data_IF_991070151133
#
_entry.id   IF_991070151133
#
_cell.length_a   1.000
_cell.length_b   1.000
_cell.length_c   1.000
_cell.angle_alpha   90.00
_cell.angle_beta   90.00
_cell.angle_gamma   90.00
#
_symmetry.space_group_name_H-M   'P 1'
#
loop_
_entity.id
_entity.type
_entity.pdbx_description
1 polymer ?
#
# COMPACT_ATOMS: atom_id res chain seq x y z
N UNK A 1 -36.01 12.98 4.07
CA UNK A 1 -35.08 14.14 3.88
C UNK A 1 -34.26 13.63 5.55
N UNK A 2 -34.90 13.61 6.54
CA UNK A 2 -34.80 13.47 8.10
C UNK A 2 -33.28 12.77 7.93
N UNK A 3 -33.26 11.28 7.16
CA UNK A 3 -31.94 10.42 7.64
C UNK A 3 -31.15 11.14 6.81
N UNK A 4 -31.25 12.04 6.03
CA UNK A 4 -30.11 12.72 4.89
C UNK A 4 -29.49 13.90 6.15
N UNK A 5 -30.48 14.45 6.62
CA UNK A 5 -30.34 15.81 6.99
C UNK A 5 -29.68 15.18 8.58
N UNK A 6 -29.59 14.34 9.01
CA UNK A 6 -28.51 13.97 10.39
C UNK A 6 -27.01 13.63 10.11
N UNK A 7 -26.86 13.09 8.35
CA UNK A 7 -25.68 13.25 8.14
C UNK A 7 -24.80 14.46 8.16
N UNK A 8 -25.78 14.87 7.23
CA UNK A 8 -24.99 16.95 6.96
C UNK A 8 -25.12 17.60 7.84
N UNK A 9 -25.55 17.61 9.29
CA UNK A 9 -25.77 18.13 9.91
C UNK A 9 -24.18 18.11 10.75
N UNK A 10 -23.69 16.33 10.72
CA UNK A 10 -22.72 16.14 11.23
C UNK A 10 -21.33 16.71 10.05
N UNK A 11 -21.65 16.68 9.07
CA UNK A 11 -20.98 17.19 7.91
C UNK A 11 -20.30 18.76 8.50
N UNK A 12 -21.46 19.83 8.61
CA UNK A 12 -21.94 20.96 8.64
C UNK A 12 -20.82 21.19 10.25
N UNK A 13 -21.19 20.61 11.28
CA UNK A 13 -19.93 20.36 12.15
C UNK A 13 -18.85 20.67 11.89
N UNK A 14 -18.29 19.77 11.27
CA UNK A 14 -16.83 19.46 11.13
C UNK A 14 -16.19 20.39 9.71
N UNK A 15 -17.21 21.36 9.07
CA UNK A 15 -17.08 22.32 7.89
C UNK A 15 -15.79 23.07 8.17
N UNK A 16 -15.33 23.53 9.86
CA UNK A 16 -14.30 24.54 9.72
C UNK A 16 -12.89 23.59 9.47
N UNK A 17 -13.14 22.53 9.84
CA UNK A 17 -11.27 21.62 9.45
C UNK A 17 -11.37 20.87 8.27
N UNK A 18 -11.96 21.06 7.41
CA UNK A 18 -11.97 20.84 6.17
C UNK A 18 -12.19 21.66 4.43
N UNK A 19 -12.39 22.95 5.01
CA UNK A 19 -12.49 23.76 4.25
C UNK A 19 -10.80 24.33 3.91
N UNK A 20 -10.34 24.05 2.58
CA UNK A 20 -9.09 24.94 2.23
C UNK A 20 -8.03 23.69 3.48
N UNK A 21 -8.55 22.28 3.11
CA UNK A 21 -7.68 21.70 3.39
C UNK A 21 -6.78 20.79 2.41
N UNK A 22 -5.08 20.54 2.42
CA UNK A 22 -4.39 20.19 1.58
C UNK A 22 -3.85 18.73 2.23
N UNK A 23 -4.09 17.72 1.59
CA UNK A 23 -3.53 16.07 1.73
C UNK A 23 -2.02 16.34 2.23
N UNK A 24 -1.58 15.74 2.96
CA UNK A 24 -0.38 14.92 3.47
C UNK A 24 0.22 13.87 3.14
N UNK A 25 0.78 13.78 1.87
CA UNK A 25 1.32 12.58 1.33
C UNK A 25 2.76 12.39 1.45
N UNK A 26 3.07 10.81 1.32
CA UNK A 26 4.81 10.21 1.26
C UNK A 26 4.24 9.38 0.05
N UNK A 27 3.70 9.00 -0.40
CA UNK A 27 3.79 7.76 -1.20
C UNK A 27 2.49 8.30 -2.80
N UNK A 28 3.28 8.14 -3.52
CA UNK A 28 2.78 8.08 -5.08
C UNK A 28 2.16 6.66 -5.80
N UNK A 29 0.95 6.23 -5.81
CA UNK A 29 0.74 4.95 -6.64
C UNK A 29 0.52 5.24 -7.84
N UNK A 30 0.78 5.04 -9.03
CA UNK A 30 1.03 4.49 -10.32
C UNK A 30 -0.36 4.44 -10.81
N UNK A 31 -1.21 5.30 -11.60
CA UNK A 31 -2.56 4.82 -11.72
C UNK A 31 -2.55 4.20 -13.08
N UNK A 32 -2.52 3.03 -12.95
CA UNK A 32 -2.60 1.86 -14.62
C UNK A 32 -3.36 2.31 -15.47
N UNK A 33 -4.46 3.01 -15.04
CA UNK A 33 -5.49 3.58 -16.19
C UNK A 33 -5.08 4.06 -17.24
N UNK A 34 -3.95 5.11 -16.96
CA UNK A 34 -3.12 6.12 -17.56
C UNK A 34 -2.55 5.38 -18.55
N UNK A 35 -2.01 4.08 -18.76
CA UNK A 35 -1.11 3.33 -19.23
C UNK A 35 -2.36 2.45 -20.28
N UNK A 36 -3.80 2.63 -20.17
CA UNK A 36 -4.60 1.71 -20.55
C UNK A 36 -6.12 1.95 -20.42
N UNK A 37 -5.92 3.37 -21.18
CA UNK A 37 -7.82 4.23 -20.80
C UNK A 37 -8.75 3.25 -21.31
N UNK A 38 -9.04 2.18 -21.13
CA UNK A 38 -9.79 1.19 -21.77
C UNK A 38 -10.89 0.59 -20.43
N UNK A 39 -10.54 0.62 -19.02
CA UNK A 39 -10.84 0.56 -18.20
C UNK A 39 -12.32 1.13 -17.99
N UNK A 40 -13.41 0.47 -18.05
CA UNK A 40 -15.03 0.47 -17.25
C UNK A 40 -14.98 0.63 -16.50
N UNK A 41 -13.66 -0.37 -14.91
CA UNK A 41 -14.25 -0.53 -13.89
C UNK A 41 -12.08 -0.27 -13.19
N UNK A 42 -12.19 0.16 -11.84
CA UNK A 42 -11.55 -0.04 -11.46
C UNK A 42 -10.30 -1.09 -11.37
N UNK A 43 -8.67 -1.04 -12.23
CA UNK A 43 -8.03 -1.53 -12.30
C UNK A 43 -7.90 -2.75 -10.79
N UNK A 44 -7.46 -3.93 -11.16
CA UNK A 44 -7.07 -4.70 -9.70
C UNK A 44 -6.19 -4.76 -8.73
N UNK A 45 -4.93 -4.08 -9.76
CA UNK A 45 -3.65 -3.62 -9.18
C UNK A 45 -4.00 -2.35 -8.01
N UNK A 46 -4.50 -1.10 -8.97
CA UNK A 46 -4.81 -0.10 -7.92
C UNK A 46 -5.56 -0.31 -6.75
N UNK A 47 -6.72 -1.28 -7.21
CA UNK A 47 -8.29 -1.80 -5.61
C UNK A 47 -7.13 -2.25 -5.03
N UNK A 48 -5.70 -3.23 -5.38
CA UNK A 48 -5.35 -4.04 -3.98
C UNK A 48 -4.22 -3.14 -3.06
N UNK A 49 -3.69 -1.76 -4.21
CA UNK A 49 -2.66 -1.37 -3.42
C UNK A 49 -3.69 -0.45 -2.61
N UNK A 50 -4.64 0.66 -3.06
CA UNK A 50 -5.74 0.99 -2.48
C UNK A 50 -5.83 0.49 -0.48
N UNK A 51 -6.33 -0.54 -1.43
CA UNK A 51 -6.52 -1.52 0.72
C UNK A 51 -5.61 -1.90 1.23
N UNK A 52 -4.36 -1.80 0.35
CA UNK A 52 -3.15 -2.29 1.50
C UNK A 52 -2.54 -1.31 1.91
N UNK A 53 -2.59 -0.36 0.97
CA UNK A 53 -1.92 1.35 2.00
C UNK A 53 -2.95 1.71 3.09
N UNK A 54 -4.47 1.83 2.79
CA UNK A 54 -5.25 2.14 3.56
C UNK A 54 -4.95 1.17 4.98
N UNK A 55 -4.88 0.54 4.53
CA UNK A 55 -4.81 -0.76 5.91
C UNK A 55 -3.69 -0.41 6.98
N UNK A 56 -3.02 0.24 6.21
CA UNK A 56 -1.27 -0.17 6.37
C UNK A 56 -1.03 1.44 7.12
N UNK A 57 -2.37 2.68 6.91
CA UNK A 57 -2.27 3.55 7.03
C UNK A 57 -1.01 4.82 6.72
N UNK A 58 -0.75 4.59 5.29
CA UNK A 58 0.18 5.27 4.36
C UNK A 58 -0.40 5.83 3.50
N UNK A 59 -0.15 7.76 3.83
CA UNK A 59 -0.50 8.70 2.85
C UNK A 59 -0.33 9.15 2.01
N UNK A 60 -1.37 8.16 0.48
CA UNK A 60 -0.75 8.07 -0.35
C UNK A 60 -1.71 8.91 -1.63
N UNK A 61 -1.27 9.69 -2.58
CA UNK A 61 -1.62 9.93 -3.67
C UNK A 61 -1.57 8.86 -4.87
N UNK A 62 -3.02 8.77 -6.07
CA UNK A 62 -2.92 8.37 -7.42
C UNK A 62 -2.10 9.07 -8.26
N UNK A 63 -1.01 8.66 -9.16
CA UNK A 63 -0.46 9.79 -9.78
C UNK A 63 -0.45 9.06 -11.24
N UNK A 64 0.38 8.97 -12.26
CA UNK A 64 0.72 9.23 -13.83
C UNK A 64 2.25 10.07 -14.18
N UNK A 65 2.07 9.35 -15.53
CA UNK A 65 3.51 10.22 -15.96
C UNK A 65 3.86 11.52 -15.73
N UNK A 66 2.69 12.53 -15.83
CA UNK A 66 2.46 13.56 -15.66
C UNK A 66 2.35 14.69 -14.39
N UNK A 67 2.46 13.65 -13.48
CA UNK A 67 2.62 14.31 -11.70
C UNK A 67 4.09 14.71 -11.44
N UNK A 68 4.24 15.25 -10.60
CA UNK A 68 5.28 15.70 -10.13
C UNK A 68 5.58 14.82 -9.02
N UNK A 69 6.53 13.41 -9.31
CA UNK A 69 7.13 12.57 -8.16
C UNK A 69 8.07 13.08 -7.65
N UNK A 70 8.38 14.20 -7.28
CA UNK A 70 9.62 14.82 -6.29
C UNK A 70 8.85 14.76 -5.09
N UNK A 71 7.49 14.72 -5.03
CA UNK A 71 6.93 15.24 -3.65
C UNK A 71 6.28 13.87 -2.88
N UNK A 72 6.66 12.51 -3.63
CA UNK A 72 6.81 11.10 -2.57
C UNK A 72 8.40 10.94 -2.42
N UNK A 73 8.34 10.29 -0.93
CA UNK A 73 9.64 9.41 -1.02
C UNK A 73 9.61 8.60 -1.05
N UNK A 74 8.08 7.80 -1.86
CA UNK A 74 8.36 6.17 -2.44
C UNK A 74 7.07 6.32 -3.71
N UNK A 75 7.40 5.94 -4.76
CA UNK A 75 6.30 5.51 -5.95
C UNK A 75 6.37 4.72 -6.07
N UNK A 76 4.64 3.52 -5.71
CA UNK A 76 4.64 2.15 -6.39
C UNK A 76 3.73 2.20 -7.52
N UNK A 77 4.45 1.42 -8.59
CA UNK A 77 4.39 1.19 -9.50
C UNK A 77 3.95 -0.59 -9.27
N UNK A 78 2.24 -0.72 -9.46
CA UNK A 78 1.47 -1.80 -8.99
C UNK A 78 1.33 -2.72 -10.30
N UNK A 79 1.56 -3.92 -10.16
CA UNK A 79 1.61 -5.19 -11.06
C UNK A 79 2.21 -5.06 -12.50
N UNK A 80 1.58 -4.30 -13.57
CA UNK A 80 1.53 -3.79 -15.15
C UNK A 80 1.87 -2.43 -15.44
N UNK A 81 2.63 -1.55 -14.60
CA UNK A 81 3.03 -0.30 -15.08
C UNK A 81 4.55 -0.94 -15.82
N UNK A 82 4.48 -0.71 -17.38
CA UNK A 82 5.32 -0.77 -18.77
C UNK A 82 5.66 0.51 -18.44
N UNK A 83 6.90 0.60 -18.91
CA UNK A 83 7.60 1.56 -19.57
C UNK A 83 8.22 2.43 -20.72
N UNK A 84 7.37 3.58 -21.26
CA UNK A 84 8.56 4.01 -22.65
C UNK A 84 9.44 4.56 -22.32
N UNK A 85 9.87 5.15 -23.18
CA UNK A 85 11.15 5.82 -22.63
C UNK A 85 10.78 7.63 -22.00
N UNK A 86 9.99 8.29 -22.04
CA UNK A 86 9.33 9.02 -21.23
C UNK A 86 9.99 8.64 -19.37
N UNK A 87 8.64 7.64 -19.47
CA UNK A 87 8.69 7.55 -18.15
C UNK A 87 9.77 6.56 -17.64
N UNK A 88 10.59 5.76 -18.11
CA UNK A 88 11.95 5.23 -18.02
C UNK A 88 12.84 6.69 -17.73
N UNK A 89 13.02 7.23 -18.35
CA UNK A 89 13.81 8.56 -18.03
C UNK A 89 13.61 9.31 -16.47
N UNK A 90 11.96 9.93 -16.54
CA UNK A 90 11.48 10.14 -15.38
C UNK A 90 11.33 9.34 -14.20
N UNK A 91 11.59 8.09 -13.63
CA UNK A 91 11.72 7.39 -13.44
C UNK A 91 13.54 7.03 -12.78
N UNK A 92 14.06 6.94 -13.66
CA UNK A 92 15.77 7.01 -13.49
C UNK A 92 16.25 8.25 -12.46
N UNK A 93 15.33 9.50 -12.83
CA UNK A 93 15.79 10.65 -12.59
C UNK A 93 15.62 10.58 -11.36
N UNK A 94 14.27 10.38 -10.71
CA UNK A 94 13.49 10.11 -9.94
C UNK A 94 14.17 9.50 -8.40
N UNK A 95 14.43 8.26 -9.37
CA UNK A 95 15.90 7.45 -8.75
C UNK A 95 16.77 8.38 -7.71
N UNK A 96 17.92 9.21 -8.90
CA UNK A 96 18.98 9.49 -8.87
C UNK A 96 18.46 10.76 -7.87
N UNK A 97 17.50 11.47 -7.36
CA UNK A 97 17.14 12.66 -7.06
C UNK A 97 17.03 11.97 -5.27
N UNK A 98 17.20 10.95 -5.18
CA UNK A 98 16.85 10.11 -3.84
C UNK A 98 15.87 9.02 -3.17
N UNK A 99 14.68 9.20 -4.33
CA UNK A 99 13.26 8.43 -4.35
C UNK A 99 13.47 7.38 -4.46
N UNK A 100 12.54 6.71 -4.19
CA UNK A 100 12.25 4.86 -4.14
C UNK A 100 10.99 4.38 -5.08
N UNK A 101 11.55 3.08 -5.51
CA UNK A 101 10.10 2.62 -6.27
C UNK A 101 9.77 1.12 -5.00
N UNK A 102 9.12 1.02 -5.44
CA UNK A 102 7.90 -0.39 -5.29
C UNK A 102 7.25 -0.98 -6.31
N UNK A 103 7.90 -1.76 -7.06
CA UNK A 103 7.66 -2.72 -8.34
C UNK A 103 7.06 -3.69 -8.23
N UNK A 104 6.20 -4.16 -8.46
CA UNK A 104 5.06 -5.44 -8.47
C UNK A 104 4.80 -5.89 -10.04
N UNK A 105 4.79 -7.52 -10.25
CA UNK A 105 4.62 -8.47 -11.43
C UNK A 105 5.29 -7.61 -12.46
N UNK A 106 4.52 -7.18 -13.40
CA UNK A 106 5.76 -6.76 -14.58
C UNK A 106 5.67 -5.28 -14.78
N UNK A 107 5.73 -4.51 -13.88
CA UNK A 107 6.23 -3.15 -13.52
C UNK A 107 7.83 -3.01 -13.81
N UNK A 108 7.83 -1.82 -14.18
CA UNK A 108 9.40 -1.27 -14.81
C UNK A 108 10.01 -2.23 -16.20
N UNK A 109 9.20 -3.18 -16.74
CA UNK A 109 9.30 -3.47 -18.00
C UNK A 109 9.35 -2.90 -19.24
N UNK A 110 10.13 -2.52 -20.12
CA UNK A 110 9.92 -1.73 -21.41
C UNK A 110 8.80 -2.68 -22.21
N UNK A 111 8.09 -1.83 -22.67
CA UNK A 111 6.84 -1.98 -23.48
C UNK A 111 6.59 -3.23 -24.22
N UNK A 112 7.46 -3.70 -25.21
CA UNK A 112 7.93 -4.48 -26.01
C UNK A 112 8.39 -5.65 -25.23
N UNK A 113 8.31 -5.84 -23.93
CA UNK A 113 9.07 -6.75 -23.13
C UNK A 113 10.12 -7.03 -23.28
N UNK A 114 11.22 -7.12 -23.50
CA UNK A 114 12.81 -7.15 -23.88
C UNK A 114 13.49 -7.21 -22.57
N UNK A 115 13.16 -6.19 -21.66
CA UNK A 115 13.67 -6.46 -20.22
C UNK A 115 13.06 -5.10 -19.65
N UNK A 116 13.32 -5.35 -18.33
CA UNK A 116 13.27 -3.95 -17.26
C UNK A 116 13.94 -2.71 -17.75
N UNK A 117 13.44 -1.49 -17.57
CA UNK A 117 13.76 -0.08 -19.06
C UNK A 117 14.50 0.48 -17.97
N UNK A 118 15.16 0.12 -16.71
CA UNK A 118 16.01 0.77 -15.53
C UNK A 118 17.21 -0.11 -15.80
N UNK A 119 18.76 0.82 -15.72
CA UNK A 119 19.54 -0.19 -15.36
C UNK A 119 19.70 -0.80 -14.50
N UNK A 120 19.79 0.11 -12.99
CA UNK A 120 19.97 -0.18 -12.09
C UNK A 120 18.58 -1.13 -11.23
N UNK A 121 17.57 -1.86 -12.11
CA UNK A 121 16.39 -2.79 -11.84
C UNK A 121 17.11 -4.00 -11.08
N UNK A 122 16.99 -4.39 -9.99
CA UNK A 122 17.36 -5.45 -9.21
C UNK A 122 17.20 -6.75 -9.93
N UNK A 123 16.50 -7.10 -10.76
CA UNK A 123 16.22 -8.38 -11.51
C UNK A 123 16.75 -8.39 -12.93
N UNK A 124 16.89 -9.58 -13.68
CA UNK A 124 17.07 -9.32 -14.80
C UNK A 124 15.98 -10.57 -15.98
N UNK A 125 15.05 -9.66 -16.48
CA UNK A 125 13.70 -10.46 -16.87
C UNK A 125 14.30 -11.68 -18.03
N UNK A 126 13.80 -12.79 -17.53
CA UNK A 126 13.67 -13.94 -18.34
C UNK A 126 12.28 -14.88 -18.65
N UNK A 127 11.04 -14.07 -18.99
CA UNK A 127 9.99 -14.08 -19.36
C UNK A 127 9.20 -14.58 -17.95
N UNK A 128 8.22 -15.63 -18.04
CA UNK A 128 7.23 -15.99 -16.86
C UNK A 128 7.28 -16.82 -16.53
N UNK A 129 6.92 -17.23 -14.87
CA UNK A 129 6.99 -18.82 -14.46
C UNK A 129 6.35 -19.50 -14.85
N UNK A 130 6.97 -20.98 -15.28
CA UNK A 130 6.42 -22.11 -15.86
C UNK A 130 5.22 -22.55 -15.21
N UNK A 131 5.01 -22.19 -13.64
CA UNK A 131 3.95 -22.40 -12.62
C UNK A 131 3.01 -21.39 -12.41
N UNK A 132 1.40 -22.20 -12.62
CA UNK A 132 0.85 -20.64 -11.79
C UNK A 132 -0.68 -21.68 -11.50
N UNK A 133 -1.00 -21.73 -9.67
CA UNK A 133 0.01 -21.08 -9.08
C UNK A 133 1.16 -22.15 -9.03
N UNK A 134 1.97 -21.03 -8.23
CA UNK A 134 3.29 -21.37 -7.48
C UNK A 134 2.80 -20.92 -6.02
N UNK A 135 4.01 -20.91 -5.32
CA UNK A 135 4.12 -20.82 -3.58
C UNK A 135 5.45 -19.44 -3.66
N UNK A 136 5.81 -18.50 -2.36
CA UNK A 136 6.12 -17.86 -1.92
C UNK A 136 6.74 -18.07 -0.67
N UNK A 137 8.14 -17.82 -0.33
CA UNK A 137 8.58 -18.11 1.16
C UNK A 137 9.57 -16.37 1.31
N UNK A 138 8.87 -15.91 2.39
CA UNK A 138 9.46 -14.64 2.43
C UNK A 138 11.07 -15.17 3.54
N UNK A 139 11.68 -13.94 3.14
CA UNK A 139 13.35 -13.93 4.17
C UNK A 139 13.13 -12.71 4.42
N UNK A 140 14.34 -12.89 5.87
CA UNK A 140 14.70 -11.76 6.04
C UNK A 140 13.93 -10.44 6.72
N UNK A 141 13.91 -9.19 6.43
CA UNK A 141 12.75 -8.24 6.91
C UNK A 141 11.47 -8.82 6.22
N UNK A 142 11.23 -9.17 4.96
CA UNK A 142 10.19 -9.78 4.22
C UNK A 142 9.48 -10.64 5.30
N UNK A 143 10.13 -11.66 6.30
CA UNK A 143 9.49 -12.51 6.60
C UNK A 143 8.95 -11.73 8.44
N UNK A 144 9.16 -10.74 8.63
CA UNK A 144 9.40 -10.69 10.30
C UNK A 144 7.62 -10.24 10.46
N UNK A 145 7.30 -11.28 12.00
CA UNK A 145 5.97 -11.70 11.77
C UNK A 145 5.28 -12.69 10.97
N UNK A 146 5.61 -12.86 10.02
CA UNK A 146 5.10 -13.80 9.19
C UNK A 146 5.45 -15.48 9.43
N UNK A 147 4.79 -16.35 9.34
CA UNK A 147 4.70 -17.60 9.68
C UNK A 147 5.62 -18.88 8.81
N UNK A 148 6.85 -19.17 9.18
CA UNK A 148 7.47 -19.49 8.07
C UNK A 148 6.89 -21.01 7.17
N UNK A 149 6.37 -20.57 6.46
CA UNK A 149 5.74 -21.60 5.43
C UNK A 149 5.58 -20.67 3.86
N UNK A 150 5.34 -22.18 3.18
CA UNK A 150 4.91 -21.42 1.67
C UNK A 150 3.87 -21.09 1.25
N UNK A 151 3.85 -19.83 0.78
CA UNK A 151 2.19 -19.16 0.75
C UNK A 151 2.17 -19.30 -0.90
N UNK A 152 0.97 -19.18 -0.96
CA UNK A 152 0.31 -20.09 -2.66
C UNK A 152 0.39 -18.52 -2.89
N UNK A 153 1.01 -18.29 -4.70
CA UNK A 153 0.54 -17.29 -5.32
C UNK A 153 -0.71 -17.62 -6.46
N UNK A 154 -1.53 -16.77 -6.60
CA UNK A 154 -2.54 -17.68 -6.99
C UNK A 154 -2.32 -16.93 -8.87
N UNK A 155 -1.70 -15.71 -9.47
CA UNK A 155 -1.53 -15.21 -10.41
C UNK A 155 0.05 -15.59 -10.82
N UNK A 156 0.36 -15.46 -11.95
CA UNK A 156 1.30 -16.03 -12.29
C UNK A 156 2.70 -14.63 -12.23
N UNK A 157 3.69 -15.28 -11.91
CA UNK A 157 4.26 -13.96 -11.62
C UNK A 157 5.77 -13.63 -13.10
N UNK A 158 6.64 -12.88 -12.88
CA UNK A 158 7.67 -13.03 -13.86
C UNK A 158 9.50 -13.76 -13.17
N UNK A 159 9.29 -14.57 -14.24
CA UNK A 159 11.00 -15.52 -14.08
C UNK A 159 12.03 -14.33 -14.13
N UNK A 160 12.81 -14.61 -13.14
CA UNK A 160 14.14 -13.44 -13.38
C UNK A 160 15.23 -13.87 -12.51
N UNK A 161 16.34 -13.34 -13.39
CA UNK A 161 17.61 -13.44 -12.24
C UNK A 161 18.00 -12.49 -11.44
N UNK A 162 18.82 -12.73 -10.42
CA UNK A 162 19.13 -11.35 -9.35
C UNK A 162 19.94 -10.72 -10.37
N UNK A 163 20.19 -9.48 -10.41
CA UNK A 163 21.32 -8.42 -11.45
C UNK A 163 22.13 -8.56 -9.95
N UNK A 164 23.08 -7.99 -10.26
CA UNK A 164 24.61 -7.33 -9.95
C UNK A 164 24.00 -6.79 -8.83
N UNK A 165 25.12 -7.02 -7.49
CA UNK A 165 24.56 -6.90 -5.96
C UNK A 165 23.16 -6.71 -5.62
N UNK A 166 21.83 -7.30 -6.28
CA UNK A 166 20.65 -7.45 -5.70
C UNK A 166 20.59 -8.21 -4.75
N UNK A 167 19.75 -8.14 -3.66
CA UNK A 167 19.74 -8.53 -2.32
C UNK A 167 18.38 -9.87 -2.95
N UNK A 168 18.68 -11.07 -2.55
CA UNK A 168 17.05 -11.72 -2.39
C UNK A 168 15.88 -11.95 -1.13
N UNK A 169 15.05 -11.36 -1.35
CA UNK A 169 14.40 -11.10 -0.83
C UNK A 169 13.22 -11.94 -0.13
N UNK A 170 12.58 -13.01 -1.08
CA UNK A 170 11.59 -13.62 -1.12
C UNK A 170 12.26 -15.12 -2.44
N UNK A 171 11.87 -16.31 -1.78
CA UNK A 171 11.90 -17.27 -2.57
C UNK A 171 10.99 -17.76 -3.17
N UNK A 172 10.99 -18.38 -4.51
CA UNK A 172 9.84 -18.99 -5.38
C UNK A 172 10.20 -20.61 -5.35
N UNK A 173 8.77 -21.32 -4.81
CA UNK A 173 9.37 -22.86 -4.77
C UNK A 173 7.29 -23.52 -5.77
N UNK A 174 8.28 -24.36 -6.15
CA UNK A 174 7.53 -25.38 -7.48
C UNK A 174 6.76 -25.99 -7.11
N UNK A 175 5.73 -26.48 -7.31
CA UNK A 175 4.70 -27.97 -7.38
C UNK A 175 5.04 -28.59 -8.20
N UNK A 176 4.59 -29.84 -7.37
CA UNK A 176 4.67 -31.27 -8.74
C UNK A 176 4.84 -30.70 -9.73
N UNK A 177 3.69 -30.20 -10.34
CA UNK A 177 3.08 -30.19 -11.54
C UNK A 177 1.90 -28.85 -11.42
N UNK A 178 1.97 -28.60 -12.29
CA UNK A 178 0.66 -27.59 -12.65
C UNK A 178 -0.55 -28.41 -12.94
N UNK A 179 -1.90 -28.03 -12.39
CA UNK A 179 -3.52 -28.88 -12.96
C UNK A 179 -3.42 -28.98 -14.36
N UNK A 180 -3.62 -29.76 -14.98
CA UNK A 180 -4.18 -29.92 -16.33
C UNK A 180 -5.84 -30.60 -16.47
N UNK A 181 -5.88 -30.99 -17.39
CA UNK A 181 -7.09 -32.65 -17.48
C UNK A 181 -6.08 -33.62 -17.43
N UNK A 182 -4.96 -33.97 -17.53
CA UNK A 182 -3.92 -35.07 -17.47
C UNK A 182 -3.27 -35.21 -16.13
N UNK A 183 -3.06 -34.03 -15.54
CA UNK A 183 -2.67 -34.06 -14.07
C UNK A 183 -3.56 -33.33 -12.86
N UNK A 184 -4.03 -34.66 -12.41
CA UNK A 184 -4.91 -34.25 -11.04
C UNK A 184 -4.54 -33.94 -9.57
N UNK A 185 -5.26 -33.10 -8.83
CA UNK A 185 -4.84 -33.90 -7.80
C UNK A 185 -6.03 -32.74 -6.57
N UNK A 186 -6.56 -33.44 -5.91
CA UNK A 186 -7.79 -33.74 -5.12
C UNK A 186 -7.36 -32.32 -4.15
N UNK A 187 -6.42 -31.95 -3.84
CA UNK A 187 -6.73 -30.56 -3.09
C UNK A 187 -6.81 -29.46 -4.29
N UNK A 188 -7.13 -28.07 -3.23
CA UNK A 188 -7.35 -26.62 -4.51
C UNK A 188 -5.71 -26.77 -4.81
N UNK A 189 -4.45 -26.77 -4.79
CA UNK A 189 -3.16 -26.84 -4.76
C UNK A 189 -2.35 -28.16 -5.07
N UNK A 190 -1.74 -28.45 -6.11
CA UNK A 190 -0.65 -28.92 -5.81
C UNK A 190 0.39 -28.87 -4.97
N UNK A 191 0.60 -29.82 -4.18
CA UNK A 191 1.84 -29.97 -2.81
C UNK A 191 3.61 -29.21 -3.64
N UNK A 192 4.00 -28.45 -2.69
CA UNK A 192 5.42 -27.98 -2.83
C UNK A 192 5.81 -28.69 -3.23
N UNK A 193 6.93 -28.90 -4.17
CA UNK A 193 7.79 -30.33 -4.75
C UNK A 193 9.30 -29.62 -3.83
N UNK A 194 9.42 -28.23 -4.80
CA UNK A 194 11.09 -27.78 -4.59
C UNK A 194 11.15 -26.73 -4.76
N UNK A 195 12.50 -25.64 -4.41
CA UNK A 195 12.35 -24.56 -4.44
C UNK A 195 13.18 -23.94 -5.95
N UNK A 196 12.54 -22.88 -6.13
CA UNK A 196 13.19 -22.47 -7.60
C UNK A 196 14.72 -21.91 -7.24
N UNK A 197 15.08 -21.69 -8.64
CA UNK A 197 16.27 -20.83 -8.79
C UNK A 197 16.09 -19.46 -9.05
N UNK A 198 14.79 -18.84 -9.29
CA UNK A 198 14.04 -17.72 -8.75
C UNK A 198 13.36 -17.23 -8.00
N UNK A 199 14.49 -15.94 -7.99
CA UNK A 199 13.93 -15.60 -6.70
C UNK A 199 12.69 -14.45 -6.59
N UNK A 200 11.55 -14.38 -5.85
CA UNK A 200 10.37 -14.19 -5.53
C UNK A 200 9.95 -12.43 -5.43
N UNK A 201 11.20 -12.30 -4.80
CA UNK A 201 11.33 -10.24 -4.21
C UNK A 201 12.97 -10.38 -4.15
N UNK A 202 13.15 -8.71 -4.33
CA UNK A 202 14.76 -8.49 -5.22
C UNK A 202 14.85 -7.09 -4.47
N UNK A 203 16.01 -7.25 -3.94
CA UNK A 203 15.83 -5.47 -3.81
C UNK A 203 17.41 -4.75 -4.45
N UNK A 204 17.48 -4.08 -4.88
CA UNK A 204 19.02 -3.31 -4.83
C UNK A 204 18.41 -1.54 -5.14
N UNK A 205 19.44 -0.92 -4.02
CA UNK A 205 19.33 0.51 -3.61
C UNK A 205 18.27 1.05 -3.86
N UNK A 206 17.17 1.93 -4.19
CA UNK A 206 15.76 2.41 -3.92
C UNK A 206 14.82 1.62 -4.82
N UNK A 207 15.22 0.60 -4.63
CA UNK A 207 14.10 -0.31 -5.50
C UNK A 207 13.72 -1.51 -4.85
N UNK A 208 12.71 -1.86 -4.37
CA UNK A 208 12.03 -3.42 -4.29
C UNK A 208 10.74 -3.54 -5.37
N UNK A 209 11.44 -5.06 -6.10
CA UNK A 209 10.76 -5.73 -6.74
C UNK A 209 10.01 -6.98 -6.15
N UNK A 210 8.70 -7.17 -6.38
CA UNK A 210 8.00 -8.47 -6.25
C UNK A 210 7.27 -8.78 -7.55
N UNK A 211 8.24 -10.18 -7.88
CA UNK A 211 7.80 -10.88 -9.26
C UNK A 211 6.67 -11.31 -9.59
N UNK A 212 5.67 -11.30 -8.60
CA UNK A 212 4.42 -11.77 -8.33
C UNK A 212 3.78 -10.60 -8.85
N UNK A 213 2.16 -10.53 -9.51
CA UNK A 213 1.22 -9.05 -9.12
C UNK A 213 0.40 -9.25 -8.20
N UNK A 214 1.22 -8.98 -6.85
CA UNK A 214 1.01 -9.32 -5.63
C UNK A 214 -0.52 -8.41 -5.21
N UNK A 215 -0.73 -6.75 -5.44
CA UNK A 215 -2.01 -6.37 -5.77
C UNK A 215 -3.17 -6.80 -6.38
N UNK A 216 -3.51 -7.06 -7.75
CA UNK A 216 -4.01 -7.71 -7.86
C UNK A 216 -4.01 -9.31 -7.58
N UNK A 217 -3.70 -9.96 -6.69
CA UNK A 217 -3.99 -11.10 -5.20
C UNK A 217 -4.62 -10.63 -4.98
N UNK A 218 -4.32 -9.49 -3.62
CA UNK A 218 -4.69 -9.36 -2.93
C UNK A 218 -5.95 -8.55 -3.11
N UNK A 219 -6.39 -7.85 -4.56
CA UNK A 219 -7.72 -7.55 -5.03
C UNK A 219 -9.04 -8.56 -4.57
N UNK A 220 -8.32 -10.08 -5.74
CA UNK A 220 -9.37 -11.25 -5.57
C UNK A 220 -9.20 -11.86 -4.39
N UNK A 221 -7.95 -12.49 -3.63
CA UNK A 221 -8.43 -13.64 -2.60
C UNK A 221 -7.66 -12.51 -0.91
N UNK A 222 -7.59 -11.55 -0.91
CA UNK A 222 -7.47 -10.47 0.00
C UNK A 222 -6.61 -11.08 1.20
N UNK A 223 -6.30 -12.47 1.39
CA UNK A 223 -5.05 -13.08 2.10
C UNK A 223 -4.25 -12.26 3.06
N UNK A 224 -3.91 -12.04 4.63
CA UNK A 224 -2.87 -11.48 5.19
C UNK A 224 -1.74 -11.25 4.68
N UNK A 225 -1.19 -12.34 4.19
CA UNK A 225 0.38 -12.59 3.83
C UNK A 225 0.50 -11.62 2.37
N UNK A 226 -0.57 -11.40 1.70
CA UNK A 226 -0.38 -10.39 0.60
C UNK A 226 0.42 -9.11 1.29
N UNK A 227 -0.62 -8.66 2.09
CA UNK A 227 -0.75 -7.65 2.36
C UNK A 227 1.06 -6.98 3.37
N UNK A 228 1.08 -8.30 4.12
CA UNK A 228 2.54 -7.58 5.11
C UNK A 228 3.35 -8.27 3.96
N UNK A 229 3.31 -8.83 3.04
CA UNK A 229 4.32 -8.73 1.88
C UNK A 229 4.83 -6.92 1.10
N UNK A 230 3.54 -6.27 0.78
CA UNK A 230 3.88 -5.60 0.22
C UNK A 230 4.01 -4.77 1.58
N UNK A 231 3.56 -4.16 2.91
CA UNK A 231 4.06 -3.53 3.78
C UNK A 231 5.56 -3.46 4.44
N UNK A 232 6.09 -4.94 4.25
CA UNK A 232 7.11 -5.03 4.70
C UNK A 232 7.81 -5.10 3.83
N UNK A 233 7.64 -4.98 2.38
CA UNK A 233 8.52 -4.32 0.97
C UNK A 233 8.50 -2.40 0.95
N UNK A 234 7.78 -2.20 1.63
CA UNK A 234 7.53 -0.97 1.42
C UNK A 234 8.60 -0.10 3.25
N UNK A 235 8.19 -0.83 3.66
CA UNK A 235 9.17 -0.25 4.88
C UNK A 235 10.49 -0.52 4.43
N UNK A 236 11.24 -1.01 4.22
CA UNK A 236 12.24 -1.16 3.36
C UNK A 236 12.70 -0.03 2.71
N UNK A 237 11.30 0.79 2.12
CA UNK A 237 11.77 2.00 1.58
C UNK A 237 11.51 3.07 1.93
N UNK A 238 10.76 3.19 3.21
CA UNK A 238 9.95 3.97 3.88
C UNK A 238 10.24 3.50 4.83
N UNK A 239 11.25 3.80 5.50
CA UNK A 239 11.40 2.92 7.34
C UNK A 239 10.76 4.18 8.48
N UNK A 240 10.26 5.07 8.04
CA UNK A 240 10.29 6.51 9.41
C UNK A 240 8.64 6.57 8.21
N UNK A 241 7.15 6.39 8.19
CA UNK A 241 6.17 6.97 7.57
C UNK A 241 5.52 8.10 8.82
N UNK A 242 4.71 8.86 8.27
CA UNK A 242 4.07 9.95 8.35
C UNK A 242 3.00 9.20 9.68
N UNK A 243 2.34 7.98 9.62
CA UNK A 243 1.34 7.72 10.46
C UNK A 243 1.82 5.79 11.16
N UNK A 244 1.95 5.65 12.45
CA UNK A 244 2.10 4.48 13.02
C UNK A 244 0.85 4.80 13.76
N UNK A 245 0.41 3.34 14.06
CA UNK A 245 -0.67 2.89 15.19
C UNK A 245 -0.80 1.03 15.17
N UNK A 246 -1.07 0.92 16.10
CA UNK A 246 -1.66 -0.56 16.43
C UNK A 246 -2.88 -0.82 16.05
N UNK A 247 -3.91 0.23 16.20
CA UNK A 247 -5.50 0.03 15.43
C UNK A 247 -5.98 -1.62 14.58
N UNK A 248 -6.32 -1.59 14.60
CA UNK A 248 -7.35 -2.62 14.12
C UNK A 248 -7.43 -2.07 12.38
N UNK A 249 -7.17 -3.40 11.32
CA UNK A 249 -6.54 -2.53 9.88
C UNK A 249 -8.18 -1.93 9.53
N UNK A 250 -9.22 -2.19 10.43
CA UNK A 250 -10.21 -1.04 9.53
C UNK A 250 -10.61 0.42 10.16
N UNK A 251 -9.49 0.74 11.28
CA UNK A 251 -9.42 2.50 11.58
C UNK A 251 -8.51 2.38 10.32
N UNK A 252 -9.18 3.39 9.28
CA UNK A 252 -8.54 4.56 8.47
C UNK A 252 -7.95 5.68 8.64
N UNK A 253 -7.04 6.34 8.00
CA UNK A 253 -6.36 7.70 9.05
C UNK A 253 -6.12 8.30 7.71
N UNK A 254 -6.69 9.84 7.75
CA UNK A 254 -6.11 10.59 6.77
C UNK A 254 -5.73 11.92 7.40
N UNK A 255 -4.65 12.20 6.45
CA UNK A 255 -4.20 13.21 7.63
C UNK A 255 -4.39 14.71 6.24
N UNK A 256 -4.45 15.26 6.71
CA UNK A 256 -4.84 17.28 6.15
C UNK A 256 -3.94 17.98 6.91
N UNK A 257 -3.89 19.42 5.81
CA UNK A 257 -3.17 20.32 6.86
C UNK A 257 -4.09 21.64 5.80
N UNK A 258 -4.19 22.25 7.00
CA UNK A 258 -4.83 23.89 6.27
C UNK A 258 -3.81 24.76 6.67
N UNK A 259 -3.45 25.28 5.74
CA UNK A 259 -2.09 26.36 5.43
C UNK A 259 -2.56 27.37 6.14
N UNK A 260 -3.83 27.92 5.84
CA UNK A 260 -4.27 29.47 6.38
C UNK A 260 -4.63 29.03 7.55
N UNK A 261 -4.84 28.18 8.32
CA UNK A 261 -5.14 28.20 10.23
C UNK A 261 -4.01 27.73 10.60
N UNK A 262 -2.89 27.50 9.95
CA UNK A 262 -2.06 26.72 10.23
C UNK A 262 -1.90 25.33 11.46
N UNK A 263 -2.49 24.65 10.81
CA UNK A 263 -3.12 23.31 11.31
C UNK A 263 -3.29 22.38 10.85
N UNK A 264 -2.73 21.23 11.30
CA UNK A 264 -3.15 19.97 10.62
C UNK A 264 -4.34 19.01 11.74
N UNK A 265 -4.87 18.81 10.44
CA UNK A 265 -6.11 17.58 10.97
C UNK A 265 -6.19 16.28 10.19
N UNK A 266 -6.01 14.91 11.55
CA UNK A 266 -5.85 13.83 11.45
C UNK A 266 -7.33 13.58 11.72
N UNK A 267 -7.66 12.88 10.18
CA UNK A 267 -9.01 12.08 10.26
C UNK A 267 -9.23 10.80 10.63
N UNK A 268 -9.71 10.14 11.93
CA UNK A 268 -9.90 8.87 12.16
C UNK A 268 -11.23 8.32 11.16
N UNK A 269 -11.33 7.44 10.80
CA UNK A 269 -12.51 6.66 10.47
C UNK A 269 -12.68 5.32 10.94
N UNK A 270 -13.50 4.99 10.87
CA UNK A 270 -13.50 3.34 11.70
C UNK A 270 -15.29 2.54 11.19
N UNK A 271 -15.19 2.76 10.07
CA UNK A 271 -17.05 2.21 9.84
C UNK A 271 -16.02 0.78 9.54
N UNK A 272 -17.21 -0.35 9.64
CA UNK A 272 -17.14 -1.71 8.81
C UNK A 272 -17.50 -2.51 8.05
N UNK A 273 -17.91 -2.27 6.62
CA UNK A 273 -18.48 -2.19 5.98
C UNK A 273 -18.68 -4.39 6.14
N UNK A 274 -20.23 -4.77 5.65
CA UNK A 274 -20.65 -5.96 6.24
C UNK A 274 -21.00 -6.62 4.40
N UNK A 275 -20.32 -7.58 4.41
CA UNK A 275 -20.86 -8.11 3.06
C UNK A 275 -21.97 -9.11 3.08
N UNK A 276 -23.45 -8.69 3.57
CA UNK A 276 -24.15 -9.16 4.01
C UNK A 276 -25.22 -10.31 2.36
N UNK A 277 -24.96 -9.83 1.08
CA UNK A 277 -25.64 -9.88 0.47
C UNK A 277 -25.04 -10.39 -0.81
N UNK A 278 -25.17 -11.11 -1.90
CA UNK A 278 -24.45 -11.18 -3.31
C UNK A 278 -23.35 -9.84 -3.77
N UNK A 279 -24.34 -8.21 -3.95
CA UNK A 279 -23.59 -7.55 -4.45
C UNK A 279 -23.02 -6.45 -3.35
N UNK A 280 -23.92 -5.52 -2.81
CA UNK A 280 -23.75 -4.31 -1.87
C UNK A 280 -23.13 -5.12 -0.44
N UNK A 281 -22.27 -3.86 -0.36
CA UNK A 281 -21.89 -4.07 1.55
C UNK A 281 -22.95 -2.81 2.10
N UNK A 282 -23.03 -3.11 3.13
CA UNK A 282 -23.85 -2.70 4.25
C UNK A 282 -22.81 -1.90 5.37
N UNK A 283 -23.76 -0.65 5.97
CA UNK A 283 -23.05 -0.23 7.24
C UNK A 283 -24.26 0.13 8.00
N UNK A 284 -24.47 -1.00 8.86
CA UNK A 284 -25.72 -1.16 9.99
C UNK A 284 -24.78 -0.50 11.47
N UNK A 285 -23.69 -1.10 11.84
CA UNK A 285 -23.27 -0.47 13.35
C UNK A 285 -22.40 0.27 12.90
N UNK A 286 -21.81 1.46 14.23
CA UNK A 286 -20.97 1.89 14.39
C UNK A 286 -20.20 1.38 15.90
N UNK A 287 -19.32 0.57 15.59
CA UNK A 287 -18.07 0.17 16.52
C UNK A 287 -17.37 0.87 17.13
N UNK A 288 -17.38 1.26 18.21
CA UNK A 288 -16.50 2.34 18.46
C UNK A 288 -14.84 1.90 19.06
N UNK A 289 -13.67 2.18 18.50
CA UNK A 289 -12.37 1.74 18.77
C UNK A 289 -12.20 3.00 20.25
N UNK A 290 -11.31 2.54 21.22
CA UNK A 290 -11.13 3.05 22.76
C UNK A 290 -9.69 3.25 22.44
N UNK A 291 -9.12 4.29 23.25
CA UNK A 291 -7.54 4.28 23.56
C UNK A 291 -6.67 3.76 22.44
N UNK A 292 -7.16 4.61 21.01
CA UNK A 292 -6.25 4.75 20.08
C UNK A 292 -4.88 5.43 19.58
N UNK A 293 -3.87 4.51 19.93
CA UNK A 293 -2.48 5.34 20.50
C UNK A 293 -2.28 5.69 18.62
N UNK A 294 -1.73 6.74 18.52
CA UNK A 294 -1.41 7.40 17.04
C UNK A 294 0.46 7.67 17.18
N UNK A 295 1.00 7.69 16.84
CA UNK A 295 2.10 8.29 16.31
C UNK A 295 2.87 8.96 14.99
N UNK A 296 2.43 10.40 15.23
CA UNK A 296 2.78 10.98 14.01
C UNK A 296 3.93 11.76 13.86
N UNK A 297 4.74 11.67 12.74
CA UNK A 297 6.05 12.19 12.30
C UNK A 297 5.87 13.60 11.85
N UNK A 298 5.67 14.72 12.87
CA UNK A 298 5.28 15.67 12.58
C UNK A 298 6.20 16.58 13.89
N UNK A 299 6.94 17.99 13.45
CA UNK A 299 7.13 18.66 14.95
C UNK A 299 5.80 19.00 15.71
N UNK A 300 6.83 19.41 16.74
CA UNK A 300 5.42 19.57 18.49
C UNK A 300 4.75 20.89 17.72
N UNK A 301 3.15 20.37 17.86
CA UNK A 301 2.18 21.53 17.95
C UNK A 301 2.40 22.10 19.29
N UNK A 302 1.84 23.45 19.02
CA UNK A 302 1.55 24.17 20.19
C UNK A 302 0.76 23.62 20.71
N UNK A 303 -1.02 22.92 20.17
CA UNK A 303 -1.76 22.50 20.81
C UNK A 303 -2.22 21.19 20.19
N UNK A 304 -3.05 20.50 20.53
CA UNK A 304 -3.37 19.41 19.82
C UNK A 304 -4.35 19.13 20.62
N UNK A 305 -5.63 18.92 19.87
CA UNK A 305 -7.35 18.53 20.30
C UNK A 305 -8.24 18.04 19.67
N UNK A 306 -9.15 17.26 20.05
CA UNK A 306 -10.37 16.67 19.25
C UNK A 306 -11.08 17.84 18.57
N UNK A 307 -11.96 17.55 17.23
CA UNK A 307 -12.40 17.95 16.92
C UNK A 307 -13.80 17.43 16.27
N UNK A 308 -15.06 17.47 16.42
CA UNK A 308 -15.34 19.25 16.80
C UNK A 308 -15.89 19.84 17.99
N UNK A 309 -15.57 19.08 19.10
CA UNK A 309 -15.46 19.06 20.57
C UNK A 309 -14.74 20.04 20.92
N UNK A 310 -13.57 19.92 20.77
CA UNK A 310 -12.48 21.04 21.26
C UNK A 310 -11.99 20.98 22.45
N UNK A 311 -12.02 19.36 22.68
CA UNK A 311 -11.45 18.74 23.89
C UNK A 311 -9.61 18.85 23.82
N UNK A 312 -9.17 19.19 24.69
CA UNK A 312 -7.87 19.02 24.48
C UNK A 312 -6.74 17.80 24.72
N UNK A 313 -6.14 17.09 23.69
CA UNK A 313 -5.20 16.05 24.08
C UNK A 313 -3.96 16.15 24.63
N UNK A 314 -3.26 15.34 25.84
CA UNK A 314 -2.12 15.51 25.83
C UNK A 314 -1.51 14.65 24.81
N UNK A 315 -0.17 15.42 25.05
CA UNK A 315 1.23 14.38 23.74
C UNK A 315 2.44 14.70 24.25
N UNK A 316 3.30 13.88 23.61
CA UNK A 316 4.46 13.57 24.02
C UNK A 316 5.62 13.85 22.74
N UNK A 317 6.57 13.86 22.55
CA UNK A 317 7.50 13.82 21.56
C UNK A 317 8.51 13.20 22.04
N UNK A 318 8.71 11.71 20.73
CA UNK A 318 9.99 10.64 21.01
C UNK A 318 10.42 10.88 19.17
N UNK A 319 11.58 11.54 19.26
CA UNK A 319 12.54 11.52 18.10
C UNK A 319 11.71 12.49 17.34
N UNK A 320 11.42 11.74 15.88
CA UNK A 320 10.78 12.57 14.79
C UNK A 320 9.16 12.15 15.05
N UNK A 321 8.40 11.98 16.27
CA UNK A 321 7.18 11.72 16.24
C UNK A 321 6.67 11.83 17.44
N UNK A 322 4.85 12.46 17.17
CA UNK A 322 4.54 13.10 18.34
C UNK A 322 3.28 11.82 18.39
N UNK A 323 3.37 11.71 19.87
CA UNK A 323 3.01 10.54 20.34
C UNK A 323 1.60 11.20 21.04
N UNK A 324 0.23 10.45 21.23
CA UNK A 324 -0.96 11.03 21.43
C UNK A 324 -2.02 9.80 21.41
N UNK A 325 -2.75 9.91 21.99
CA UNK A 325 -3.88 8.62 22.59
C UNK A 325 -5.43 9.51 22.37
N UNK A 326 -5.86 8.46 21.04
CA UNK A 326 -7.40 9.32 21.05
C UNK A 326 -8.56 8.70 21.90
N UNK A 327 -9.11 8.60 22.82
CA UNK A 327 -10.28 8.22 23.74
C UNK A 327 -11.47 7.63 23.09
N UNK A 328 -11.24 7.98 22.30
CA UNK A 328 -12.92 6.99 21.32
C UNK A 328 -12.70 7.47 20.20
N UNK A 329 -12.68 6.60 19.00
CA UNK A 329 -13.20 6.98 17.40
C UNK A 329 -14.34 6.08 17.44
N UNK A 330 -15.53 7.17 17.64
CA UNK A 330 -16.80 6.80 17.16
C UNK A 330 -17.44 6.92 15.90
N UNK A 331 -16.98 5.81 14.68
CA UNK A 331 -17.75 5.91 13.15
C UNK A 331 -15.92 7.35 12.66
N UNK A 332 -16.23 8.20 13.08
CA UNK A 332 -15.43 9.58 12.87
C UNK A 332 -14.94 10.80 14.22
N UNK A 333 -13.56 10.49 13.97
CA UNK A 333 -12.75 11.74 14.81
C UNK A 333 -12.12 12.51 14.14
N UNK A 334 -12.01 13.54 14.46
CA UNK A 334 -10.61 14.38 13.81
C UNK A 334 -9.50 14.75 15.46
N UNK A 335 -8.15 14.99 15.02
CA UNK A 335 -7.22 15.11 16.06
C UNK A 335 -6.72 16.28 15.05
N UNK A 336 -6.86 17.31 15.76
CA UNK A 336 -6.02 19.03 15.15
C UNK A 336 -5.36 19.02 16.03
N UNK A 337 -3.89 19.43 15.16
CA UNK A 337 -2.41 19.96 15.49
C UNK A 337 -2.43 20.90 15.21
N UNK A 338 -2.58 22.38 16.36
CA UNK A 338 -1.77 23.62 15.58
C UNK A 338 -0.95 23.62 16.03
N UNK A 339 -0.18 24.41 15.08
CA UNK A 339 0.85 24.24 14.46
C UNK A 339 1.53 26.07 15.09
N UNK A 340 3.20 26.28 15.69
CA UNK A 340 2.99 27.38 16.26
C UNK A 340 3.78 28.58 15.68
#
# INVERSE_FOLDING_TARGET
YDLIGAVYAQVAEREEWCIGAEPVVEVGVFNVEALQPSHVRIPPANLGAYRILQEGRHQFDFIDGESDWSRYRVVVLPDEVVMDEALAQKAQAYLQAGGALLCTGRSGLREDSSGFALSDFPAVYQGELPYSPDFVRPLGALAEGVADTHYVMYLRGQKVAPAEGAEVLAEVWEPYFNRTYQHFCSHAHTPVARRSEHPAALRKEGIVYLTHPVFSIFAQYGMTFYKQLVLHALQLLLPQPLVLTEAPSTLQVTWNRQPQHRRSVVHLLHYIPERRTLAPDYLEDVIPLYDVALRLRTGAPQRAYLAPQRVEIPFQTEGEYLCLTVPEVRGHQMVVLEEG
#
